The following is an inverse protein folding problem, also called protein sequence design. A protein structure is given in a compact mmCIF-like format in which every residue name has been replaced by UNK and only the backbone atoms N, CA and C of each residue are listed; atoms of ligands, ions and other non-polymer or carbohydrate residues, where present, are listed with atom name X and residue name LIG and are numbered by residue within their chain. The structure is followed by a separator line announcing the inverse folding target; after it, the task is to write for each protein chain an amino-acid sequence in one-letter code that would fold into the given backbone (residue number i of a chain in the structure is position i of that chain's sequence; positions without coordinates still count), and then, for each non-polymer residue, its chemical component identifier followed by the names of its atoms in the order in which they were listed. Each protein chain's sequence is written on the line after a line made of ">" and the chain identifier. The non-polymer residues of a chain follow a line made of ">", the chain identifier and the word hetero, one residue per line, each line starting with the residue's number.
data_IF_971707050144
#
_entry.id   IF_971707050144
#
_cell.length_a   1.000
_cell.length_b   1.000
_cell.length_c   1.000
_cell.angle_alpha   90.00
_cell.angle_beta   90.00
_cell.angle_gamma   90.00
#
_symmetry.space_group_name_H-M   'P 1'
#
loop_
_entity.id
_entity.type
_entity.pdbx_description
1 polymer ?
#
# COMPACT_ATOMS: atom_id res chain seq x y z
N UNK A 1 18.07 7.60 16.84
CA UNK A 1 17.10 6.79 17.56
C UNK A 1 17.08 7.36 18.82
N UNK A 2 16.74 8.66 19.28
CA UNK A 2 17.34 8.67 20.88
C UNK A 2 16.19 8.13 21.95
N UNK A 3 17.10 7.16 22.32
CA UNK A 3 16.51 6.35 23.49
C UNK A 3 16.60 7.65 24.69
N UNK A 4 15.77 8.58 24.99
CA UNK A 4 16.29 9.25 27.01
C UNK A 4 14.72 9.57 27.23
N UNK A 5 14.33 9.16 28.55
CA UNK A 5 14.40 9.93 29.73
C UNK A 5 12.64 9.99 29.83
N UNK A 6 12.10 9.23 30.77
CA UNK A 6 11.11 9.60 32.13
C UNK A 6 11.42 10.62 32.56
N UNK A 7 11.71 11.49 31.90
CA UNK A 7 11.17 13.19 32.56
C UNK A 7 10.12 14.11 32.69
N UNK A 8 9.17 14.34 33.55
CA UNK A 8 8.22 14.97 33.61
C UNK A 8 7.29 15.98 32.88
N UNK A 9 8.19 16.21 31.79
CA UNK A 9 7.83 17.34 31.16
C UNK A 9 6.76 17.13 30.52
N UNK A 10 5.71 17.86 30.04
CA UNK A 10 4.68 17.49 29.41
C UNK A 10 4.90 17.59 27.96
N UNK A 11 4.43 16.75 27.18
CA UNK A 11 4.81 17.05 25.61
C UNK A 11 4.72 18.48 25.20
N UNK A 12 6.02 18.93 24.30
CA UNK A 12 5.27 20.53 23.87
C UNK A 12 4.52 20.12 22.67
N UNK A 13 3.58 20.78 21.76
CA UNK A 13 2.62 21.46 21.48
C UNK A 13 3.00 20.50 20.33
N UNK A 14 4.44 20.73 19.77
CA UNK A 14 4.65 20.70 18.33
C UNK A 14 5.31 19.10 18.46
N UNK A 15 5.57 19.04 19.45
CA UNK A 15 5.96 17.42 19.18
C UNK A 15 5.08 16.27 19.53
N UNK A 16 4.00 16.77 19.72
CA UNK A 16 2.28 15.98 19.55
C UNK A 16 1.67 15.68 18.36
N UNK A 17 2.42 16.88 17.71
CA UNK A 17 1.88 16.44 16.09
C UNK A 17 2.66 15.54 15.40
N UNK A 18 3.48 15.33 16.04
CA UNK A 18 4.81 14.15 15.12
C UNK A 18 4.26 12.80 15.02
N UNK A 19 4.18 11.89 13.86
CA UNK A 19 4.06 10.76 13.80
C UNK A 19 4.49 9.64 14.88
N UNK A 20 5.63 10.20 15.56
CA UNK A 20 5.84 8.77 16.61
C UNK A 20 5.25 9.48 17.73
N UNK A 21 4.55 10.75 18.52
CA UNK A 21 3.80 10.98 19.64
C UNK A 21 2.77 10.06 19.52
N UNK A 22 1.67 10.32 18.03
CA UNK A 22 0.37 9.67 17.64
C UNK A 22 0.21 8.14 17.72
N UNK A 23 1.26 7.61 17.17
CA UNK A 23 1.81 6.22 17.16
C UNK A 23 2.03 5.49 18.49
N UNK A 24 2.85 6.43 19.55
CA UNK A 24 2.57 5.73 20.66
C UNK A 24 1.47 5.41 21.59
N UNK A 25 0.71 6.83 20.96
CA UNK A 25 -0.67 6.98 21.82
C UNK A 25 -1.56 5.96 21.40
N UNK A 26 -1.26 5.55 20.38
CA UNK A 26 -2.40 4.26 19.52
C UNK A 26 -1.31 2.86 20.02
N UNK A 27 -0.37 2.93 20.10
CA UNK A 27 0.47 1.42 20.31
C UNK A 27 -0.28 1.12 22.28
N UNK A 28 -0.55 2.35 22.72
CA UNK A 28 -1.01 2.23 24.05
C UNK A 28 -2.78 1.65 23.63
N UNK A 29 -3.38 2.58 23.37
CA UNK A 29 -4.69 2.34 23.36
C UNK A 29 -5.08 0.77 22.73
N UNK A 30 -3.81 -0.10 22.12
CA UNK A 30 -3.93 -1.05 21.30
C UNK A 30 -3.45 -2.06 21.57
N UNK A 31 -2.67 -1.75 23.06
CA UNK A 31 -2.19 -2.62 24.05
C UNK A 31 -3.50 -2.86 25.12
N UNK A 32 -4.17 -1.58 25.11
CA UNK A 32 -5.52 -1.81 26.05
C UNK A 32 -6.89 -2.55 25.70
N UNK A 33 -6.53 -2.35 24.40
CA UNK A 33 -7.82 -3.35 23.96
C UNK A 33 -8.84 -2.34 23.61
N UNK A 34 -8.98 -1.21 23.63
CA UNK A 34 -9.72 0.30 23.55
C UNK A 34 -10.52 0.21 22.27
N UNK A 35 -9.62 0.06 20.81
CA UNK A 35 -10.38 0.08 20.05
C UNK A 35 -11.05 -0.70 19.43
N UNK A 36 -12.74 -0.56 19.13
CA UNK A 36 -13.61 -0.60 18.39
C UNK A 36 -13.60 -1.89 17.57
N UNK A 37 -13.25 -1.28 16.65
CA UNK A 37 -12.35 -2.51 15.48
C UNK A 37 -11.42 -3.50 16.04
N UNK A 38 -10.18 -3.30 17.48
CA UNK A 38 -9.42 -4.26 17.63
C UNK A 38 -10.84 -5.39 18.30
N UNK A 39 -11.20 -6.04 17.40
CA UNK A 39 -11.80 -7.54 18.01
C UNK A 39 -10.38 -8.20 19.10
N UNK A 40 -10.30 -8.84 20.17
CA UNK A 40 -8.97 -9.34 20.61
C UNK A 40 -8.43 -10.75 19.60
N UNK A 41 -8.81 -10.87 18.57
CA UNK A 41 -8.49 -11.58 17.53
C UNK A 41 -7.13 -10.68 16.23
N UNK A 42 -7.24 -9.10 16.60
CA UNK A 42 -6.24 -8.46 15.52
C UNK A 42 -4.81 -8.82 15.86
N UNK A 43 -4.03 -8.96 15.08
CA UNK A 43 -2.51 -8.60 15.07
C UNK A 43 -1.97 -7.38 15.72
N UNK A 44 -2.51 -6.49 15.53
CA UNK A 44 -1.94 -5.50 16.42
C UNK A 44 -2.47 -4.96 18.05
N UNK A 45 -3.40 -6.20 18.52
CA UNK A 45 -3.43 -6.19 19.87
C UNK A 45 -1.91 -6.93 19.82
N UNK A 46 -1.97 -8.03 19.93
CA UNK A 46 -0.43 -8.57 20.39
C UNK A 46 0.72 -7.94 19.89
N UNK A 47 0.66 -7.38 18.92
CA UNK A 47 2.24 -6.64 18.00
C UNK A 47 2.10 -5.55 19.54
N UNK A 48 1.35 -4.75 19.69
CA UNK A 48 1.23 -3.41 20.42
C UNK A 48 1.75 -3.64 22.14
N UNK A 49 1.18 -5.30 22.35
CA UNK A 49 1.58 -5.56 23.67
C UNK A 49 3.29 -6.40 23.53
N UNK A 50 3.42 -7.00 22.85
CA UNK A 50 4.49 -7.48 22.44
C UNK A 50 5.75 -6.25 22.39
N UNK A 51 5.29 -5.48 21.78
CA UNK A 51 6.08 -3.74 21.68
C UNK A 51 6.44 -3.49 23.03
N UNK A 52 5.31 -3.31 23.98
CA UNK A 52 5.85 -2.67 25.25
C UNK A 52 6.35 -3.44 26.40
N UNK A 53 5.98 -4.79 26.16
CA UNK A 53 6.99 -5.80 27.23
C UNK A 53 8.25 -5.77 26.81
N UNK A 54 8.79 -5.54 25.40
CA UNK A 54 10.26 -5.62 24.77
C UNK A 54 10.74 -4.53 25.77
N UNK A 55 9.70 -3.28 25.28
CA UNK A 55 10.30 -1.75 25.53
C UNK A 55 10.62 -1.95 26.95
N UNK A 56 9.70 -2.51 28.12
CA UNK A 56 9.54 -2.64 29.58
C UNK A 56 11.37 -3.34 29.66
N UNK A 57 12.10 -4.67 28.68
CA UNK A 57 12.47 -5.18 29.92
C UNK A 57 13.70 -4.73 29.01
N UNK A 58 13.92 -3.47 28.21
CA UNK A 58 15.34 -3.18 27.47
C UNK A 58 16.24 -2.47 28.89
N UNK A 59 15.63 -2.11 29.84
CA UNK A 59 16.45 -1.51 31.08
C UNK A 59 17.72 -2.75 31.48
N UNK A 60 16.67 -4.15 31.69
CA UNK A 60 17.24 -4.91 32.30
C UNK A 60 17.96 -5.50 31.82
N UNK A 61 18.53 -5.53 30.88
CA UNK A 61 19.34 -6.30 30.09
C UNK A 61 20.87 -5.80 29.98
N UNK A 62 21.75 -6.68 31.01
CA UNK A 62 22.92 -6.47 30.82
C UNK A 62 23.48 -6.93 29.69
N UNK A 63 23.29 -7.75 28.97
CA UNK A 63 24.23 -8.72 27.93
C UNK A 63 23.81 -8.21 26.81
N UNK A 64 25.03 -7.55 26.07
CA UNK A 64 24.57 -6.52 24.75
C UNK A 64 24.37 -7.53 23.89
N UNK A 65 24.46 -9.04 23.41
CA UNK A 65 24.00 -9.43 22.41
C UNK A 65 22.07 -9.56 22.41
N UNK A 66 21.96 -10.06 23.77
CA UNK A 66 20.28 -9.76 23.85
C UNK A 66 19.85 -8.72 24.21
N UNK A 67 20.54 -7.36 24.14
CA UNK A 67 19.83 -6.37 24.24
C UNK A 67 19.92 -6.13 22.67
N UNK A 68 21.20 -6.25 21.98
CA UNK A 68 20.86 -6.15 20.29
C UNK A 68 19.94 -6.86 19.84
N UNK A 69 19.64 -7.69 19.82
CA UNK A 69 18.79 -8.87 19.48
C UNK A 69 17.18 -8.41 19.75
N UNK A 70 16.81 -7.50 21.20
CA UNK A 70 15.57 -7.00 21.52
C UNK A 70 15.68 -5.71 21.18
N UNK A 71 16.53 -4.94 20.39
CA UNK A 71 16.40 -3.78 19.72
C UNK A 71 15.78 -3.84 18.65
N UNK A 72 16.64 -4.90 18.23
CA UNK A 72 15.89 -5.52 16.51
C UNK A 72 14.55 -5.89 16.59
N UNK A 73 14.00 -6.56 17.19
CA UNK A 73 12.58 -6.60 17.44
C UNK A 73 11.55 -5.74 17.68
N UNK A 74 11.75 -4.65 18.80
CA UNK A 74 11.70 -3.72 18.50
C UNK A 74 11.60 -2.55 17.81
N UNK A 75 12.48 -2.75 16.41
CA UNK A 75 12.66 -1.95 15.46
C UNK A 75 11.51 -2.53 13.98
N UNK A 76 10.99 -3.81 14.73
CA UNK A 76 10.56 -4.98 13.97
C UNK A 76 9.20 -4.11 14.06
N UNK A 77 8.57 -4.55 15.43
CA UNK A 77 7.30 -4.25 15.71
C UNK A 77 6.96 -2.77 15.31
N UNK A 78 7.27 -1.98 15.78
CA UNK A 78 7.95 -0.30 15.55
C UNK A 78 6.54 -0.02 14.17
N UNK A 79 7.80 -0.57 13.27
CA UNK A 79 7.69 -0.67 11.61
C UNK A 79 6.00 -1.27 11.51
N UNK A 80 5.64 -2.49 12.04
CA UNK A 80 4.71 -3.04 11.65
C UNK A 80 3.69 -2.46 11.95
N UNK A 81 3.79 -1.59 13.30
CA UNK A 81 2.50 -0.95 14.24
C UNK A 81 2.34 0.74 13.22
N UNK A 82 3.69 1.06 13.09
CA UNK A 82 3.64 2.27 12.46
C UNK A 82 2.75 2.19 11.20
N UNK A 83 3.29 1.22 10.30
CA UNK A 83 2.60 0.77 8.93
C UNK A 83 0.99 0.59 9.56
N UNK A 84 0.86 -0.32 10.09
CA UNK A 84 -0.71 -0.39 10.24
C UNK A 84 -1.51 1.22 10.94
N UNK A 85 -1.00 1.72 11.53
CA UNK A 85 -1.37 2.92 11.74
C UNK A 85 -1.45 3.74 10.70
N UNK A 86 -0.84 4.34 9.69
CA UNK A 86 -0.68 4.79 8.27
C UNK A 86 -1.89 3.48 7.78
N UNK A 87 -1.87 2.80 7.38
CA UNK A 87 -2.81 2.22 6.49
C UNK A 87 -4.36 3.09 7.05
N UNK A 88 -4.47 2.55 8.66
CA UNK A 88 -5.75 2.54 9.05
C UNK A 88 -5.82 4.32 8.96
N UNK A 89 -4.98 5.15 8.55
CA UNK A 89 -5.15 6.71 8.21
C UNK A 89 -5.31 7.21 6.58
N UNK A 90 -5.19 6.11 5.92
CA UNK A 90 -4.48 6.98 4.72
C UNK A 90 -5.75 6.43 3.97
N UNK A 91 -6.52 7.37 2.94
CA UNK A 91 -7.81 7.31 2.49
C UNK A 91 -7.50 6.79 0.93
N UNK A 92 -6.08 7.13 0.70
CA UNK A 92 -5.64 7.19 -0.80
C UNK A 92 -4.03 6.24 -0.63
N UNK A 93 -4.30 5.08 -1.46
CA UNK A 93 -2.79 4.74 -1.67
C UNK A 93 -2.46 4.99 -3.20
N UNK A 94 -1.02 4.85 -3.39
CA UNK A 94 -0.54 5.01 -4.92
C UNK A 94 0.63 3.89 -4.99
N UNK A 95 0.52 2.90 -5.70
CA UNK A 95 1.40 1.44 -6.00
C UNK A 95 0.99 1.28 -8.01
N UNK A 96 2.30 0.65 -7.71
CA UNK A 96 2.06 -0.21 -9.11
C UNK A 96 1.31 -1.73 -9.03
N UNK A 97 0.79 -2.20 -9.92
CA UNK A 97 0.07 -3.42 -10.61
C UNK A 97 1.82 -4.11 -11.20
N UNK A 98 2.18 -5.13 -10.34
CA UNK A 98 1.12 -6.18 -9.39
C UNK A 98 1.49 -5.73 -7.84
N UNK A 99 2.63 -4.54 -7.18
CA UNK A 99 2.65 -5.06 -5.89
C UNK A 99 1.22 -4.61 -5.18
N UNK A 100 0.52 -4.23 -5.25
CA UNK A 100 -0.93 -4.32 -4.45
C UNK A 100 -0.89 -6.01 -4.11
N UNK A 101 -1.36 -6.97 -5.07
CA UNK A 101 -1.63 -8.13 -4.86
C UNK A 101 -0.38 -9.21 -3.96
N UNK A 102 1.25 -8.57 -4.49
CA UNK A 102 1.82 -8.99 -3.63
C UNK A 102 2.14 -8.38 -2.64
N UNK A 103 2.26 -7.00 -2.02
CA UNK A 103 2.88 -6.59 -1.30
C UNK A 103 2.28 -6.69 0.31
N UNK A 104 2.34 -7.54 1.24
CA UNK A 104 2.08 -7.92 2.62
C UNK A 104 1.20 -6.78 3.13
N UNK A 105 2.03 -5.87 3.60
CA UNK A 105 0.95 -4.22 4.29
C UNK A 105 -0.14 -4.02 3.44
N UNK A 106 -0.32 -4.14 1.80
CA UNK A 106 -1.39 -3.97 0.88
C UNK A 106 -2.76 -4.60 1.25
N UNK A 107 -1.97 -5.85 1.72
CA UNK A 107 -3.02 -7.00 1.26
C UNK A 107 -3.70 -7.36 3.01
N UNK A 108 -2.96 -6.92 3.52
CA UNK A 108 -3.93 -6.82 5.24
C UNK A 108 -4.61 -5.61 5.39
N UNK A 109 -4.79 -4.36 4.77
CA UNK A 109 -5.47 -3.33 4.88
C UNK A 109 -6.94 -3.31 4.25
N UNK A 110 -7.51 -2.25 5.50
CA UNK A 110 -9.04 -1.60 4.82
C UNK A 110 -8.80 -0.38 4.33
N UNK A 111 -9.04 0.08 3.09
CA UNK A 111 -8.94 1.50 2.20
C UNK A 111 -10.37 1.78 1.78
N UNK A 112 -10.41 2.97 1.86
CA UNK A 112 -11.30 3.88 1.13
C UNK A 112 -11.38 4.03 -0.47
N UNK A 113 -10.21 4.88 -0.83
CA UNK A 113 -10.00 4.84 -2.75
C UNK A 113 -8.57 4.72 -2.68
N UNK A 114 -8.17 3.50 -3.97
CA UNK A 114 -6.77 3.12 -4.85
C UNK A 114 -6.81 3.88 -5.71
N UNK A 115 -5.31 4.47 -5.88
CA UNK A 115 -4.97 4.73 -7.27
C UNK A 115 -3.82 3.82 -7.55
N UNK A 116 -3.80 3.26 -9.20
CA UNK A 116 -2.25 2.64 -8.96
C UNK A 116 -1.63 3.31 -10.80
N UNK A 117 -1.00 3.19 -10.10
CA UNK A 117 0.51 3.66 -11.28
C UNK A 117 1.62 2.31 -11.48
N UNK A 118 1.24 2.54 -13.47
CA UNK A 118 1.83 1.19 -13.62
C UNK A 118 3.39 1.73 -14.29
N UNK A 119 4.41 0.89 -13.50
CA UNK A 119 5.41 0.40 -13.66
C UNK A 119 6.54 -1.15 -13.27
N UNK A 120 6.77 -1.53 -14.35
CA UNK A 120 6.83 -2.97 -13.92
C UNK A 120 7.85 -3.74 -13.11
N UNK A 121 7.75 -4.46 -12.39
CA UNK A 121 8.64 -5.56 -11.83
C UNK A 121 7.57 -6.76 -10.94
N UNK A 122 7.84 -8.22 -11.31
CA UNK A 122 6.82 -9.57 -10.58
C UNK A 122 7.74 -9.87 -9.45
N UNK A 123 7.18 -10.35 -8.34
CA UNK A 123 7.28 -11.21 -7.24
C UNK A 123 6.29 -11.44 -6.64
N UNK A 124 5.69 -12.56 -6.58
CA UNK A 124 4.88 -13.45 -6.24
C UNK A 124 4.61 -13.63 -4.18
N UNK A 125 3.50 -13.87 -3.94
CA UNK A 125 3.67 -14.52 -2.31
C UNK A 125 1.59 -15.39 -2.54
N UNK A 126 1.97 -16.29 -1.49
CA UNK A 126 0.88 -16.73 -1.69
C UNK A 126 -0.20 -16.92 -0.07
N UNK A 127 -1.50 -16.45 -0.22
CA UNK A 127 -2.77 -17.16 0.63
C UNK A 127 -2.83 -16.76 1.69
N UNK A 128 -4.27 -16.01 2.30
CA UNK A 128 -4.64 -16.15 3.53
C UNK A 128 -4.98 -14.72 3.59
N UNK A 129 -5.25 -13.34 2.84
CA UNK A 129 -5.66 -12.15 3.47
C UNK A 129 -5.82 -11.24 2.24
N UNK A 130 -6.63 -10.31 2.24
CA UNK A 130 -6.42 -9.61 0.76
C UNK A 130 -7.24 -8.44 1.26
N UNK A 131 -6.85 -7.36 0.10
CA UNK A 131 -7.29 -5.95 1.22
C UNK A 131 -9.18 -5.40 0.44
N UNK A 132 -9.78 -4.81 1.09
CA UNK A 132 -10.48 -4.46 1.01
C UNK A 132 -11.01 -2.99 0.69
N UNK A 133 -11.87 -2.96 -0.65
CA UNK A 133 -11.10 -1.17 -1.21
C UNK A 133 -12.11 -1.26 -2.02
N UNK A 134 -13.38 0.09 -1.81
CA UNK A 134 -14.78 -0.01 -2.56
C UNK A 134 -14.05 1.01 -4.46
N UNK A 135 -13.30 1.60 -4.17
CA UNK A 135 -12.63 2.00 -5.12
C UNK A 135 -11.55 1.77 -5.71
N UNK A 136 -11.51 1.46 -7.06
CA UNK A 136 -10.13 1.87 -7.48
C UNK A 136 -9.67 2.57 -8.72
N UNK A 137 -8.91 3.25 -9.02
CA UNK A 137 -8.56 3.85 -10.19
C UNK A 137 -7.12 3.13 -10.36
N UNK A 138 -7.21 2.90 -11.84
CA UNK A 138 -5.76 2.45 -12.77
C UNK A 138 -5.19 3.27 -13.74
N UNK A 139 -4.38 4.15 -13.63
CA UNK A 139 -3.71 4.94 -14.64
C UNK A 139 -2.93 3.91 -15.56
N UNK A 140 -2.97 4.99 -16.68
CA UNK A 140 -2.08 4.04 -18.12
C UNK A 140 -2.35 2.45 -17.78
N UNK A 141 -4.05 2.11 -17.77
CA UNK A 141 -4.33 1.24 -18.20
C UNK A 141 -4.36 0.39 -19.06
N UNK A 142 -4.06 0.80 -20.75
CA UNK A 142 -3.71 0.66 -21.77
C UNK A 142 -2.27 -0.12 -21.63
N UNK A 143 -1.28 -0.02 -20.74
CA UNK A 143 -0.05 -0.60 -20.82
C UNK A 143 0.16 -2.38 -20.22
N UNK A 144 -1.32 -2.07 -19.41
CA UNK A 144 -1.24 -3.26 -18.36
C UNK A 144 -2.05 -4.92 -19.17
N UNK A 145 -1.55 -5.75 -18.98
CA UNK A 145 -1.93 -6.74 -19.24
C UNK A 145 -3.49 -7.31 -18.72
N UNK A 146 -4.23 -8.37 -18.91
CA UNK A 146 -5.63 -8.53 -18.39
C UNK A 146 -5.15 -9.72 -17.35
N UNK A 147 -4.20 -10.23 -17.31
CA UNK A 147 -3.57 -11.02 -15.58
C UNK A 147 -3.17 -10.15 -14.51
N UNK A 148 -2.52 -8.89 -14.93
CA UNK A 148 -2.46 -7.95 -14.04
C UNK A 148 -3.54 -7.72 -13.34
N UNK A 149 -4.56 -7.14 -14.53
CA UNK A 149 -5.80 -6.77 -13.67
C UNK A 149 -6.55 -8.16 -12.73
N UNK A 150 -6.44 -9.36 -13.30
CA UNK A 150 -7.02 -10.52 -12.62
C UNK A 150 -6.57 -10.85 -10.97
N UNK A 151 -4.77 -10.76 -11.08
CA UNK A 151 -4.06 -10.67 -9.66
C UNK A 151 -4.64 -9.64 -9.07
N UNK A 152 -4.90 -8.44 -9.65
CA UNK A 152 -5.59 -7.30 -8.58
C UNK A 152 -7.08 -7.68 -7.85
N UNK A 153 -7.54 -8.19 -8.90
CA UNK A 153 -8.91 -8.73 -8.65
C UNK A 153 -9.12 -9.89 -7.81
N UNK A 154 -8.58 -10.97 -7.89
CA UNK A 154 -8.48 -11.88 -7.10
C UNK A 154 -7.80 -11.38 -5.69
N UNK A 155 -6.90 -10.80 -5.35
CA UNK A 155 -5.80 -10.13 -3.88
C UNK A 155 -7.24 -9.29 -3.45
N UNK A 156 -8.23 -9.12 -3.96
CA UNK A 156 -9.16 -7.87 -3.23
C UNK A 156 -10.46 -9.10 -2.74
N UNK A 157 -10.56 -8.52 -1.26
CA UNK A 157 -12.01 -9.41 -0.48
C UNK A 157 -13.01 -8.22 -0.72
N UNK A 158 -14.09 -8.80 -1.50
CA UNK A 158 -15.79 -7.95 -1.41
C UNK A 158 -15.52 -7.87 -3.33
N UNK A 159 -16.32 -6.86 -3.21
CA UNK A 159 -16.85 -6.41 -4.52
C UNK A 159 -16.12 -4.97 -4.81
N UNK A 160 -15.79 -4.01 -5.46
CA UNK A 160 -15.32 -2.86 -6.20
C UNK A 160 -16.79 -2.09 -6.31
N UNK A 161 -17.48 -1.23 -5.33
CA UNK A 161 -18.35 -0.52 -6.13
C UNK A 161 -18.33 0.33 -7.08
N UNK A 162 -16.73 1.00 -7.65
CA UNK A 162 -16.36 1.79 -8.47
C UNK A 162 -15.07 0.76 -8.90
N UNK A 163 -14.94 0.91 -10.57
CA UNK A 163 -13.52 0.54 -10.97
C UNK A 163 -13.43 2.09 -12.17
N UNK A 164 -12.06 2.72 -12.30
CA UNK A 164 -11.71 3.47 -13.18
C UNK A 164 -10.40 3.27 -13.63
N UNK A 165 -10.81 2.85 -15.48
CA UNK A 165 -9.62 2.71 -15.86
C UNK A 165 -8.86 4.31 -16.95
N UNK A 166 -8.07 4.80 -16.68
CA UNK A 166 -7.88 5.79 -17.08
C UNK A 166 -6.65 5.35 -18.15
N UNK A 167 -6.44 5.62 -19.48
CA UNK A 167 -5.40 5.58 -20.30
C UNK A 167 -5.82 5.70 -21.42
N UNK A 168 -4.81 5.29 -22.74
CA UNK A 168 -4.95 6.23 -24.01
C UNK A 168 -4.45 4.90 -24.98
N UNK A 169 -5.61 4.77 -25.06
CA UNK A 169 -6.23 3.74 -26.52
C UNK A 169 -5.23 3.18 -27.73
N UNK A 170 -4.32 5.06 -27.67
CA UNK A 170 -3.02 4.66 -28.87
C UNK A 170 -1.58 5.55 -28.44
N UNK A 171 -1.62 4.89 -27.20
CA UNK A 171 -0.21 4.58 -26.05
C UNK A 171 0.27 3.34 -25.95
N UNK A 172 1.17 3.32 -25.59
CA UNK A 172 2.10 2.40 -25.02
C UNK A 172 1.13 0.49 -25.25
N UNK A 173 1.89 0.12 -25.91
CA UNK A 173 0.67 -1.48 -26.05
C UNK A 173 1.74 -2.52 -24.99
N UNK A 174 1.16 -2.97 -24.23
CA UNK A 174 1.65 -4.07 -23.37
C UNK A 174 3.01 -4.57 -23.71
N UNK A 175 4.23 -5.06 -23.23
CA UNK A 175 5.19 -5.63 -24.04
C UNK A 175 5.16 -6.95 -23.10
N UNK A 176 5.54 -7.55 -24.36
CA UNK A 176 5.39 -9.29 -24.06
C UNK A 176 6.46 -9.90 -24.47
N UNK A 177 7.55 -10.46 -23.37
CA UNK A 177 8.44 -11.02 -23.36
C UNK A 177 8.97 -12.52 -24.55
N UNK A 178 7.95 -12.90 -25.37
CA UNK A 178 7.86 -14.16 -25.92
C UNK A 178 7.08 -13.45 -27.19
N UNK A 179 7.51 -13.72 -28.21
CA UNK A 179 6.95 -13.79 -29.88
C UNK A 179 5.86 -14.66 -30.11
N UNK A 180 6.21 -15.89 -29.71
CA UNK A 180 5.74 -17.16 -30.30
C UNK A 180 4.72 -17.82 -28.84
N UNK A 181 3.81 -17.32 -28.80
CA UNK A 181 2.30 -17.76 -28.25
C UNK A 181 1.48 -18.48 -28.61
N UNK A 182 0.85 -19.40 -28.57
CA UNK A 182 -0.20 -20.20 -28.84
C UNK A 182 -1.53 -19.50 -28.29
N UNK A 183 -2.78 -19.64 -29.00
CA UNK A 183 -3.84 -19.42 -28.73
C UNK A 183 -4.56 -19.27 -27.13
N UNK A 184 -3.76 -20.40 -26.32
CA UNK A 184 -3.92 -19.98 -25.01
C UNK A 184 -3.29 -18.94 -24.21
N UNK A 185 -2.00 -18.02 -24.76
CA UNK A 185 -1.28 -16.77 -24.50
C UNK A 185 -1.90 -15.59 -25.18
N UNK A 186 -3.02 -15.75 -26.15
CA UNK A 186 -3.47 -14.78 -26.82
C UNK A 186 -4.20 -14.19 -25.94
N UNK A 187 -4.89 -14.74 -24.71
CA UNK A 187 -6.36 -14.28 -23.75
C UNK A 187 -5.53 -13.34 -22.82
N UNK A 188 -3.77 -13.92 -22.70
CA UNK A 188 -3.09 -13.34 -21.53
C UNK A 188 -2.07 -12.05 -22.28
N UNK A 189 -2.42 -11.68 -23.54
CA UNK A 189 -2.13 -10.88 -24.15
C UNK A 189 -2.94 -9.53 -24.69
N UNK A 190 -4.39 -10.07 -23.91
CA UNK A 190 -5.21 -9.14 -24.42
C UNK A 190 -4.76 -7.79 -23.07
N UNK A 191 -5.77 -6.83 -24.29
CA UNK A 191 -5.34 -5.29 -23.41
C UNK A 191 -6.65 -5.45 -22.85
N UNK A 192 -7.34 -5.60 -21.22
CA UNK A 192 -8.56 -5.32 -20.72
C UNK A 192 -9.46 -3.74 -20.76
N UNK A 193 -8.32 -3.05 -20.87
CA UNK A 193 -8.56 -1.81 -21.06
C UNK A 193 -9.15 -1.48 -22.45
N UNK A 194 -8.62 -1.66 -23.80
CA UNK A 194 -9.38 -1.96 -24.83
C UNK A 194 -10.45 -2.78 -25.28
N UNK A 195 -11.02 -3.93 -24.21
CA UNK A 195 -11.78 -4.15 -24.16
C UNK A 195 -13.07 -3.80 -23.91
N UNK A 196 -12.75 -3.31 -22.38
CA UNK A 196 -13.81 -2.39 -21.79
C UNK A 196 -14.12 -1.24 -22.68
N UNK A 197 -13.24 -0.38 -23.52
CA UNK A 197 -13.97 0.25 -24.51
C UNK A 197 -15.11 0.12 -25.19
N UNK A 198 -14.41 -1.09 -25.69
CA UNK A 198 -15.68 -1.69 -26.93
C UNK A 198 -16.37 -2.24 -26.25
N UNK A 199 -16.51 -2.24 -25.18
CA UNK A 199 -17.59 -3.05 -24.76
C UNK A 199 -18.82 -1.75 -24.54
N UNK A 200 -20.15 -1.99 -24.97
CA UNK A 200 -21.42 -0.75 -24.88
C UNK A 200 -21.68 -1.05 -23.29
N UNK A 201 -21.49 -2.27 -22.48
CA UNK A 201 -21.88 -2.39 -20.79
C UNK A 201 -21.07 -1.42 -19.85
N UNK A 202 -20.03 -0.59 -20.69
CA UNK A 202 -19.30 0.26 -19.93
C UNK A 202 -19.23 1.39 -19.81
N UNK A 203 -19.44 2.27 -19.08
CA UNK A 203 -19.11 3.80 -19.39
C UNK A 203 -18.05 4.42 -20.07
N UNK A 204 -17.88 5.48 -20.72
CA UNK A 204 -16.86 5.91 -21.45
C UNK A 204 -16.55 7.14 -21.73
N UNK A 205 -15.71 8.07 -21.19
CA UNK A 205 -15.53 9.26 -20.91
C UNK A 205 -13.77 9.59 -22.09
N UNK A 206 -14.33 10.36 -22.55
CA UNK A 206 -13.11 10.75 -23.65
C UNK A 206 -12.66 12.59 -23.33
N UNK A 207 -11.39 12.40 -23.20
CA UNK A 207 -10.98 13.76 -22.53
C UNK A 207 -10.35 14.60 -23.68
N UNK A 208 -10.89 15.29 -24.30
CA UNK A 208 -10.74 15.79 -25.76
C UNK A 208 -10.02 17.45 -25.28
N UNK A 209 -9.57 17.59 -24.45
CA UNK A 209 -9.07 18.64 -24.56
C UNK A 209 -7.21 18.71 -23.85
N UNK A 210 -6.54 18.68 -25.12
CA UNK A 210 -5.10 18.54 -24.94
C UNK A 210 -4.40 19.93 -24.44
N UNK A 211 -3.90 20.11 -23.48
CA UNK A 211 -3.29 21.14 -22.63
C UNK A 211 -1.51 20.91 -23.57
N UNK A 212 -0.92 22.02 -23.44
CA UNK A 212 0.22 22.27 -24.21
C UNK A 212 1.50 21.69 -23.46
N UNK A 213 1.95 20.94 -23.39
CA UNK A 213 3.56 20.51 -22.68
C UNK A 213 4.35 21.46 -21.92
N UNK A 214 4.13 22.24 -20.97
CA UNK A 214 5.27 23.19 -20.89
C UNK A 214 6.26 22.75 -21.38
N UNK A 215 7.02 23.55 -22.01
CA UNK A 215 8.48 23.89 -22.30
C UNK A 215 9.16 23.98 -21.19
N UNK A 216 10.14 23.32 -21.22
CA UNK A 216 11.07 23.31 -19.73
C UNK A 216 11.71 24.38 -20.60
N UNK A 217 11.78 25.27 -19.98
CA UNK A 217 12.68 26.41 -20.22
C UNK A 217 14.12 26.34 -20.11
N UNK A 218 14.63 26.42 -21.43
CA UNK A 218 15.93 25.85 -21.46
C UNK A 218 16.72 27.30 -21.12
N UNK A 219 17.32 26.94 -19.88
CA UNK A 219 18.37 28.14 -19.87
C UNK A 219 19.71 27.71 -19.96
N UNK A 220 19.78 27.95 -21.65
CA UNK A 220 21.18 28.26 -22.09
C UNK A 220 21.22 29.86 -21.77
N UNK A 221 22.30 29.90 -20.88
CA UNK A 221 22.97 30.89 -20.49
C UNK A 221 24.06 30.50 -21.18
N UNK A 222 24.31 31.78 -21.91
CA UNK A 222 25.08 32.07 -22.80
C UNK A 222 26.85 32.46 -21.44
#
# INVERSE_FOLDING_TARGET
>A
MHVRSQNSTSPSSQYKRTFDYKLKQKIDQWAQGEDADANVRSPMFKWARDYLETLGALSDIENEVEYNAKFKRLAVLERLLGVAYILNHVKVVFCNMPSMATHPLLVCAHWSTLTILIKSASIRYTAGRGFKMPRIIIDNAEAAKLTDFAEVFNAHRGKFTRVVLAGNLKGETPQFASADCNESFALTSRNFFEECVANPSYETCNLVQVYPKRSDGGSSGN
#
